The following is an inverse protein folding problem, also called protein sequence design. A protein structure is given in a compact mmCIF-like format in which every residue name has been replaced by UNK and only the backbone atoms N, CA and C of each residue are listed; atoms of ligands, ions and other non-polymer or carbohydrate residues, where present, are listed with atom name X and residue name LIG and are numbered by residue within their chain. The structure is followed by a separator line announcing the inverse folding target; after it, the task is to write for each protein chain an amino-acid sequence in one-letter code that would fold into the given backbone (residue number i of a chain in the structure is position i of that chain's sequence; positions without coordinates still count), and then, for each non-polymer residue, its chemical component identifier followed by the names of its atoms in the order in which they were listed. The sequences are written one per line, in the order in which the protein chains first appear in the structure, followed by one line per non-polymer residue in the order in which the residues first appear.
data_IF_593761685438
#
_entry.id   IF_593761685438
#
_cell.length_a   1.000
_cell.length_b   1.000
_cell.length_c   1.000
_cell.angle_alpha   90.00
_cell.angle_beta   90.00
_cell.angle_gamma   90.00
#
_symmetry.space_group_name_H-M   'P 1'
#
loop_
_entity.id
_entity.type
_entity.pdbx_description
1 polymer ?
#
# COMPACT_ATOMS: atom_id res chain seq x y z
N UNK A 1 14.11 -5.04 -17.09
CA UNK A 1 13.16 -5.02 -17.78
C UNK A 1 11.76 -6.28 -17.59
N UNK A 2 12.48 -7.56 -17.86
CA UNK A 2 11.42 -8.83 -17.41
C UNK A 2 10.00 -8.53 -16.46
N UNK A 3 10.90 -8.35 -15.35
CA UNK A 3 10.04 -8.33 -13.79
C UNK A 3 9.09 -6.81 -14.04
N UNK A 4 9.11 -5.98 -14.69
CA UNK A 4 8.35 -5.01 -14.83
C UNK A 4 7.32 -5.37 -16.15
N UNK A 5 7.53 -5.80 -17.03
CA UNK A 5 6.63 -6.47 -17.93
C UNK A 5 5.46 -7.21 -17.42
N UNK A 6 6.30 -8.40 -16.64
CA UNK A 6 5.37 -9.00 -15.86
C UNK A 6 4.34 -8.09 -14.60
N UNK A 7 4.36 -7.27 -13.63
CA UNK A 7 4.01 -6.70 -12.72
C UNK A 7 3.20 -5.74 -13.74
N UNK A 8 3.39 -5.24 -14.98
CA UNK A 8 2.76 -4.51 -15.66
C UNK A 8 1.48 -5.15 -16.54
N UNK A 9 1.75 -6.39 -16.89
CA UNK A 9 0.48 -7.01 -17.60
C UNK A 9 -0.23 -8.04 -16.43
N UNK A 10 0.04 -8.34 -15.66
CA UNK A 10 -0.57 -9.40 -14.49
C UNK A 10 -1.63 -8.43 -13.94
N UNK A 11 -0.79 -7.25 -13.51
CA UNK A 11 -1.95 -6.25 -12.94
C UNK A 11 -3.11 -5.46 -14.25
N UNK A 12 -2.61 -5.13 -15.15
CA UNK A 12 -3.74 -5.20 -15.96
C UNK A 12 -4.52 -6.04 -16.13
N UNK A 13 -4.11 -7.52 -16.50
CA UNK A 13 -5.47 -8.47 -17.06
C UNK A 13 -6.42 -8.26 -15.17
N UNK A 14 -5.47 -8.39 -14.15
CA UNK A 14 -6.37 -8.80 -12.76
C UNK A 14 -7.26 -7.19 -12.73
N UNK A 15 -6.62 -6.35 -13.38
CA UNK A 15 -7.72 -4.66 -13.38
C UNK A 15 -8.87 -5.27 -14.35
N UNK A 16 -8.29 -5.59 -15.45
CA UNK A 16 -9.23 -6.21 -16.59
C UNK A 16 -10.55 -7.33 -15.88
N UNK A 17 -10.26 -7.92 -15.23
CA UNK A 17 -11.33 -9.41 -14.80
C UNK A 17 -12.09 -8.81 -13.42
N UNK A 18 -11.57 -7.54 -12.74
CA UNK A 18 -12.37 -7.29 -11.65
C UNK A 18 -13.15 -6.07 -11.93
N UNK A 19 -12.59 -5.34 -12.97
CA UNK A 19 -14.09 -4.80 -13.84
C UNK A 19 -14.82 -5.69 -14.51
N UNK A 20 -14.60 -6.95 -15.40
CA UNK A 20 -15.59 -7.72 -15.70
C UNK A 20 -16.17 -7.97 -15.03
N UNK A 21 -15.84 -8.81 -14.08
CA UNK A 21 -16.52 -9.94 -12.77
C UNK A 21 -17.10 -8.69 -11.57
N UNK A 22 -17.26 -7.57 -11.71
CA UNK A 22 -17.74 -6.75 -10.69
C UNK A 22 -19.52 -7.43 -10.39
N UNK A 23 -20.16 -8.02 -11.14
CA UNK A 23 -21.57 -8.53 -10.58
C UNK A 23 -21.35 -9.64 -9.85
N UNK A 24 -20.33 -9.82 -9.59
CA UNK A 24 -19.80 -11.17 -8.51
C UNK A 24 -19.61 -10.95 -7.33
N UNK A 25 -18.71 -9.56 -6.88
CA UNK A 25 -18.00 -8.68 -5.52
C UNK A 25 -18.55 -7.58 -5.11
N UNK A 26 -19.25 -6.38 -6.02
CA UNK A 26 -20.09 -5.37 -5.72
C UNK A 26 -20.95 -5.28 -4.58
N UNK A 27 -21.51 -6.79 -3.95
CA UNK A 27 -22.04 -6.83 -2.63
C UNK A 27 -21.08 -6.42 -1.48
N UNK A 28 -19.91 -6.50 -1.59
CA UNK A 28 -18.88 -6.53 -0.70
C UNK A 28 -18.35 -5.21 -0.95
N UNK A 29 -17.58 -5.47 -2.26
CA UNK A 29 -16.20 -4.49 -2.40
C UNK A 29 -16.54 -3.04 -3.09
N UNK A 30 -18.09 -2.67 -3.73
CA UNK A 30 -18.53 -1.27 -3.85
C UNK A 30 -18.31 -0.53 -3.30
N UNK A 31 -18.78 1.00 -3.71
CA UNK A 31 -19.22 2.13 -3.16
C UNK A 31 -20.39 2.78 -3.49
N UNK A 32 -21.43 1.74 -2.66
CA UNK A 32 -23.09 2.53 -2.95
C UNK A 32 -23.15 3.51 -2.08
N UNK A 33 -22.31 3.84 -1.30
CA UNK A 33 -22.80 5.32 -0.61
C UNK A 33 -21.86 6.92 -1.35
N UNK A 34 -23.55 7.30 -2.14
CA UNK A 34 -22.54 8.42 -2.80
C UNK A 34 -22.97 9.81 -1.92
N UNK A 35 -23.19 9.53 -0.71
CA UNK A 35 -24.03 11.24 -0.22
C UNK A 35 -22.42 11.52 0.67
N UNK A 36 -21.55 11.30 0.41
CA UNK A 36 -20.57 12.00 1.22
C UNK A 36 -19.99 13.26 0.92
N UNK A 37 -19.11 14.21 1.75
CA UNK A 37 -19.55 15.93 1.18
C UNK A 37 -18.11 15.54 -0.10
N UNK A 38 -17.66 14.46 0.00
CA UNK A 38 -15.98 14.51 -1.09
C UNK A 38 -16.71 13.45 -2.27
N UNK A 39 -17.83 12.75 -2.57
CA UNK A 39 -17.87 11.90 -3.58
C UNK A 39 -18.96 12.53 -4.24
N UNK A 40 -18.21 12.68 -5.62
CA UNK A 40 -18.72 12.76 -7.19
C UNK A 40 -19.51 12.17 -7.91
N UNK A 41 -19.15 10.85 -7.89
CA UNK A 41 -19.65 9.73 -8.36
C UNK A 41 -21.32 9.43 -8.42
N UNK A 42 -21.55 9.52 -9.34
CA UNK A 42 -23.31 9.11 -9.40
C UNK A 42 -23.73 7.62 -9.31
N UNK A 43 -22.70 6.46 -9.34
CA UNK A 43 -22.31 5.37 -9.75
C UNK A 43 -21.39 4.36 -8.76
N UNK A 44 -21.61 3.24 -8.21
CA UNK A 44 -20.76 2.96 -7.84
C UNK A 44 -19.52 1.97 -7.74
N UNK A 45 -18.64 2.36 -7.46
CA UNK A 45 -17.34 2.26 -7.80
C UNK A 45 -16.65 1.04 -7.03
N UNK A 46 -15.54 0.25 -7.35
CA UNK A 46 -14.73 -1.13 -7.30
C UNK A 46 -13.99 -0.27 -6.02
N UNK A 47 -13.98 -0.90 -4.80
CA UNK A 47 -12.51 -0.20 -3.80
C UNK A 47 -11.33 -1.17 -3.89
N UNK A 48 -11.28 -2.36 -4.01
CA UNK A 48 -10.56 -3.43 -4.40
C UNK A 48 -9.41 -3.68 -5.42
N UNK A 49 -8.89 -2.41 -6.16
CA UNK A 49 -8.32 -1.84 -6.99
C UNK A 49 -6.71 -2.36 -6.87
N UNK A 50 -6.63 -2.01 -5.02
CA UNK A 50 -5.19 -2.21 -4.80
C UNK A 50 -4.99 -3.90 -5.21
N UNK A 51 -5.85 -4.47 -5.05
CA UNK A 51 -5.51 -6.07 -5.02
C UNK A 51 -4.96 -6.54 -6.91
N UNK A 52 -4.98 -5.76 -7.77
CA UNK A 52 -4.64 -5.70 -8.99
C UNK A 52 -2.80 -5.15 -8.68
N UNK A 53 -2.54 -4.69 -8.39
CA UNK A 53 -1.12 -4.07 -8.17
C UNK A 53 -0.63 -5.10 -7.32
N UNK A 54 -0.98 -5.74 -6.20
CA UNK A 54 -0.22 -6.58 -5.21
C UNK A 54 0.17 -8.18 -6.13
N UNK A 55 -0.98 -8.43 -6.66
CA UNK A 55 -1.18 -9.78 -7.78
C UNK A 55 0.28 -9.15 -9.18
N UNK A 56 0.43 -7.86 -9.24
CA UNK A 56 1.27 -7.32 -10.23
C UNK A 56 2.90 -7.53 -9.44
N UNK A 57 3.00 -7.24 -8.11
CA UNK A 57 4.04 -7.18 -7.26
C UNK A 57 4.44 -8.63 -7.30
N UNK A 58 3.32 -9.16 -6.79
CA UNK A 58 3.20 -10.86 -6.92
C UNK A 58 3.93 -11.81 -7.61
N UNK A 59 3.66 -11.42 -8.72
CA UNK A 59 4.00 -12.31 -9.27
C UNK A 59 5.66 -11.61 -10.20
N UNK A 60 5.81 -10.63 -10.14
CA UNK A 60 7.37 -10.05 -10.56
C UNK A 60 8.08 -10.52 -9.71
N UNK A 61 8.00 -10.71 -7.93
CA UNK A 61 9.25 -11.22 -7.12
C UNK A 61 8.85 -12.84 -7.38
N UNK A 62 8.16 -13.27 -7.68
CA UNK A 62 8.22 -15.25 -8.04
C UNK A 62 8.81 -15.07 -9.02
N UNK A 63 8.58 -13.87 -10.24
CA UNK A 63 9.80 -14.23 -11.40
C UNK A 63 10.92 -14.21 -11.36
N UNK A 64 11.28 -12.94 -10.65
CA UNK A 64 12.67 -12.64 -9.64
C UNK A 64 13.08 -13.88 -8.93
N UNK A 65 12.81 -14.76 -8.07
CA UNK A 65 13.14 -15.65 -7.43
C UNK A 65 13.62 -16.37 -7.98
N UNK A 66 12.67 -16.58 -9.19
CA UNK A 66 12.97 -18.11 -10.19
C UNK A 66 14.19 -17.67 -10.85
N UNK A 67 14.39 -16.43 -11.53
CA UNK A 67 15.47 -16.25 -11.92
C UNK A 67 16.86 -15.99 -11.09
N UNK A 68 16.92 -15.71 -9.64
CA UNK A 68 17.68 -15.57 -9.05
C UNK A 68 17.22 -15.89 -7.44
N UNK A 69 17.33 -17.33 -7.27
CA UNK A 69 16.76 -17.91 -5.82
C UNK A 69 17.30 -17.64 -4.63
N UNK A 70 18.84 -16.96 -4.47
CA UNK A 70 19.36 -16.26 -3.47
C UNK A 70 18.80 -14.76 -2.85
N UNK A 71 18.20 -13.83 -3.93
CA UNK A 71 17.84 -12.82 -3.49
C UNK A 71 16.67 -12.81 -2.62
N UNK A 72 16.47 -13.37 -2.00
CA UNK A 72 14.85 -12.88 -1.21
C UNK A 72 14.24 -11.78 -0.48
N UNK A 73 15.07 -10.50 -0.78
CA UNK A 73 15.12 -9.34 -0.10
C UNK A 73 13.67 -8.70 -0.76
N UNK A 74 13.43 -9.05 -2.04
CA UNK A 74 11.65 -8.87 -2.37
C UNK A 74 10.49 -9.80 -1.67
N UNK A 75 10.72 -10.79 -1.44
CA UNK A 75 9.68 -11.71 -1.04
C UNK A 75 10.06 -11.33 0.57
N UNK A 76 11.37 -11.58 1.20
CA UNK A 76 10.85 -10.48 2.71
C UNK A 76 10.04 -9.16 2.77
N UNK A 77 10.51 -8.10 1.83
CA UNK A 77 9.02 -7.38 2.20
C UNK A 77 8.14 -7.59 1.53
N UNK A 78 7.68 -8.44 0.36
CA UNK A 78 6.16 -8.77 0.53
C UNK A 78 5.61 -8.94 1.76
N UNK A 79 6.07 -10.23 2.69
CA UNK A 79 6.03 -10.33 3.98
C UNK A 79 5.43 -9.50 4.96
N UNK A 80 6.52 -8.39 4.89
CA UNK A 80 6.53 -7.14 5.56
C UNK A 80 5.17 -6.07 5.36
N UNK A 81 5.12 -6.28 3.94
CA UNK A 81 3.76 -5.41 3.62
C UNK A 81 2.58 -5.88 3.39
N UNK A 82 2.35 -7.06 4.05
CA UNK A 82 0.74 -8.33 4.23
C UNK A 82 0.36 -7.66 5.46
N UNK A 83 0.77 -6.91 6.72
CA UNK A 83 0.29 -6.03 7.68
C UNK A 83 -1.16 -5.07 7.37
N UNK A 84 -0.07 -4.33 6.46
CA UNK A 84 -0.23 -2.99 6.06
C UNK A 84 -1.43 -3.49 4.83
N UNK A 85 -1.43 -4.21 3.50
CA UNK A 85 -2.44 -4.95 2.42
C UNK A 85 -3.44 -5.27 3.53
N UNK A 86 -3.45 -6.23 4.24
CA UNK A 86 -4.62 -6.78 4.70
C UNK A 86 -5.65 -5.67 5.54
N UNK A 87 -5.02 -5.02 6.54
CA UNK A 87 -6.25 -3.89 7.16
C UNK A 87 -6.48 -3.19 5.89
N UNK A 88 -5.86 -3.05 4.78
CA UNK A 88 -6.38 -1.36 4.01
C UNK A 88 -7.44 -2.34 2.99
N UNK A 89 -6.83 -3.78 2.60
CA UNK A 89 -8.38 -4.46 1.84
C UNK A 89 -9.43 -4.89 2.71
N UNK A 90 -9.20 -4.80 3.84
CA UNK A 90 -10.00 -5.07 5.20
C UNK A 90 -10.97 -3.75 5.45
N UNK A 91 -10.63 -2.57 5.78
CA UNK A 91 -11.46 -1.36 5.12
C UNK A 91 -12.32 -1.36 4.10
N UNK A 92 -11.12 -1.24 2.96
CA UNK A 92 -11.80 -0.86 1.73
C UNK A 92 -12.97 -1.88 1.19
N UNK A 93 -12.93 -3.54 1.73
CA UNK A 93 -14.43 -4.31 2.01
C UNK A 93 -15.39 -4.17 3.18
N UNK A 94 -14.87 -3.88 4.05
CA UNK A 94 -16.04 -3.63 5.24
C UNK A 94 -16.39 -2.06 5.67
N UNK A 95 -15.40 -0.85 5.50
CA UNK A 95 -15.83 0.66 5.87
C UNK A 95 -15.78 0.99 7.19
N UNK A 96 -15.70 -0.48 8.00
CA UNK A 96 -15.38 0.19 9.34
C UNK A 96 -14.02 -0.22 9.96
N UNK A 97 -13.27 0.33 9.19
CA UNK A 97 -11.56 -0.36 9.71
C UNK A 97 -11.22 1.31 10.27
N UNK A 98 -11.31 1.93 11.97
CA UNK A 98 -10.93 3.51 12.22
C UNK A 98 -9.10 3.54 11.88
N UNK A 99 -8.86 4.75 11.78
CA UNK A 99 -7.94 5.06 11.28
C UNK A 99 -7.05 4.78 11.69
N UNK A 100 -6.68 4.55 13.52
CA UNK A 100 -5.85 4.20 14.82
C UNK A 100 -5.84 2.64 14.40
N UNK A 101 -6.51 1.96 14.07
CA UNK A 101 -6.20 0.69 13.67
C UNK A 101 -5.39 0.30 12.31
N UNK A 102 -5.65 1.54 11.31
CA UNK A 102 -4.60 1.25 10.09
C UNK A 102 -2.79 1.71 10.24
N UNK A 103 -3.55 2.84 11.32
CA UNK A 103 -1.77 3.08 11.12
C UNK A 103 -1.19 2.29 12.23
N UNK A 104 -1.68 1.43 13.62
CA UNK A 104 -1.04 0.69 13.48
C UNK A 104 -0.50 -0.49 13.06
N UNK A 105 -1.21 -1.23 12.01
CA UNK A 105 -1.07 -2.39 11.34
C UNK A 105 0.25 -1.65 10.23
N UNK A 106 0.01 -0.60 9.79
CA UNK A 106 1.09 -0.24 8.95
C UNK A 106 2.67 0.30 9.63
N UNK A 107 2.04 0.42 11.28
CA UNK A 107 3.56 0.75 12.12
C UNK A 107 4.30 -0.85 12.03
N UNK A 108 3.23 -2.00 12.24
CA UNK A 108 4.19 -3.32 12.24
C UNK A 108 4.63 -3.29 11.07
N UNK A 109 4.19 -3.48 10.16
CA UNK A 109 4.87 -3.48 8.54
C UNK A 109 6.08 -2.29 8.57
N UNK A 110 6.44 -1.48 9.40
CA UNK A 110 7.61 -1.11 8.97
C UNK A 110 8.22 -1.36 9.80
N UNK A 111 7.74 -1.57 10.94
CA UNK A 111 9.38 -1.98 11.71
C UNK A 111 9.78 -3.66 11.30
N UNK A 112 8.37 -4.54 10.81
CA UNK A 112 8.71 -5.45 10.20
C UNK A 112 10.08 -5.18 8.91
N UNK A 113 10.04 -4.45 8.42
CA UNK A 113 10.45 -4.17 7.00
C UNK A 113 12.08 -3.16 7.79
N UNK A 114 11.98 -2.48 8.41
CA UNK A 114 13.39 -1.89 9.46
C UNK A 114 14.21 -2.80 10.09
N UNK A 115 13.71 -3.75 10.66
CA UNK A 115 14.17 -5.68 11.31
C UNK A 115 14.48 -6.55 10.41
N UNK A 116 14.05 -6.80 9.67
CA UNK A 116 14.14 -7.70 8.50
C UNK A 116 15.04 -7.27 7.07
N UNK A 117 14.93 -6.15 6.77
CA UNK A 117 15.61 -5.64 5.83
C UNK A 117 16.75 -4.19 6.33
N UNK A 118 16.74 -4.26 7.22
CA UNK A 118 17.46 -2.82 7.67
C UNK A 118 16.83 -1.36 6.91
N UNK A 119 15.79 -1.59 6.58
CA UNK A 119 14.95 -0.32 5.74
C UNK A 119 14.99 0.88 6.76
N UNK A 120 16.00 1.48 6.94
CA UNK A 120 15.66 2.26 7.99
C UNK A 120 16.14 3.94 7.38
N UNK A 121 15.49 4.49 7.76
CA UNK A 121 16.43 5.90 7.89
C UNK A 121 16.84 6.59 8.77
N UNK A 122 18.36 6.51 8.46
CA UNK A 122 19.55 6.77 9.17
C UNK A 122 20.55 8.02 9.07
N UNK A 123 20.17 8.78 7.70
CA UNK A 123 20.21 10.08 7.72
C UNK A 123 19.44 11.00 6.93
N UNK A 124 19.35 12.44 7.25
CA UNK A 124 18.28 13.19 6.89
C UNK A 124 19.63 14.42 5.97
N UNK A 125 20.59 14.15 6.21
CA UNK A 125 21.71 15.03 5.36
C UNK A 125 20.96 16.84 5.88
N UNK A 126 20.99 16.89 7.52
CA UNK A 126 20.44 18.14 8.08
C UNK A 126 21.63 18.33 9.25
N UNK A 127 22.36 19.18 9.37
CA UNK A 127 23.01 19.29 10.17
C UNK A 127 22.35 19.75 11.66
N UNK A 128 23.14 18.73 12.68
CA UNK A 128 22.25 18.72 14.12
C UNK A 128 21.52 17.34 14.20
N UNK A 129 20.78 17.35 13.35
CA UNK A 129 19.77 16.03 13.42
C UNK A 129 19.99 15.04 13.33
N UNK A 130 21.40 14.74 12.49
CA UNK A 130 21.88 13.03 11.80
C UNK A 130 22.49 13.11 13.12
N UNK A 131 23.11 13.87 14.01
CA UNK A 131 22.87 13.15 15.61
C UNK A 131 22.16 12.30 16.05
N UNK A 132 21.25 12.27 16.18
CA UNK A 132 19.68 11.75 16.54
C UNK A 132 19.63 10.35 16.31
N UNK A 133 20.35 10.16 15.17
CA UNK A 133 20.29 8.48 14.86
C UNK A 133 21.59 7.76 15.29
N UNK A 134 22.56 8.17 15.50
CA UNK A 134 23.38 7.58 15.99
C UNK A 134 23.11 6.77 17.61
N UNK A 135 21.59 7.38 18.28
CA UNK A 135 21.23 6.66 19.06
C UNK A 135 20.13 5.40 18.71
N UNK A 136 20.55 4.41 19.53
CA UNK A 136 20.08 3.06 19.43
C UNK A 136 18.33 3.38 19.16
N UNK A 137 17.56 2.63 18.02
CA UNK A 137 15.83 2.77 18.00
C UNK A 137 15.70 4.14 17.71
N UNK A 138 16.66 5.40 17.51
CA UNK A 138 15.90 6.18 17.02
C UNK A 138 15.34 6.30 15.85
N UNK A 139 16.64 6.06 14.80
CA UNK A 139 16.50 5.70 13.21
C UNK A 139 15.20 4.62 13.03
N UNK A 140 14.75 3.40 14.20
CA UNK A 140 13.80 2.66 13.61
C UNK A 140 12.36 3.64 14.17
N UNK A 141 12.00 4.18 14.95
CA UNK A 141 10.90 4.98 15.63
C UNK A 141 11.21 5.97 14.64
N UNK A 142 11.79 6.69 13.88
CA UNK A 142 11.69 7.99 13.04
C UNK A 142 11.11 7.26 11.50
N UNK A 143 11.75 6.07 11.37
CA UNK A 143 11.02 5.18 9.94
C UNK A 143 9.69 4.84 10.29
N UNK A 144 9.47 4.37 11.28
CA UNK A 144 7.98 3.76 11.45
C UNK A 144 7.02 5.49 11.43
N UNK A 145 7.41 6.03 12.06
CA UNK A 145 6.74 7.69 12.07
C UNK A 145 6.29 8.06 10.49
N UNK A 146 7.71 8.00 9.55
CA UNK A 146 7.59 8.71 8.07
C UNK A 146 6.84 7.50 7.36
N UNK A 147 7.06 6.30 7.36
CA UNK A 147 6.11 5.60 6.57
C UNK A 147 4.39 5.34 7.51
N UNK A 148 4.08 5.75 8.30
CA UNK A 148 2.42 5.45 8.65
C UNK A 148 2.24 7.41 8.19
N UNK A 149 2.95 8.18 8.78
CA UNK A 149 2.36 9.22 8.33
C UNK A 149 2.52 9.45 7.00
N UNK A 150 3.42 9.26 6.32
CA UNK A 150 3.17 9.32 4.49
C UNK A 150 1.88 8.50 4.15
N UNK A 151 1.91 7.25 4.66
CA UNK A 151 0.66 6.37 4.46
C UNK A 151 -0.74 6.93 4.48
N UNK A 152 -0.94 7.71 5.80
CA UNK A 152 -1.87 8.37 6.59
C UNK A 152 -2.11 9.76 5.61
N UNK A 153 -1.22 10.27 5.37
CA UNK A 153 -0.88 11.33 4.32
C UNK A 153 -1.57 11.14 2.94
N UNK A 154 -0.90 10.03 2.19
CA UNK A 154 -1.69 9.59 0.93
C UNK A 154 -3.03 8.71 0.95
N UNK A 155 -3.36 8.36 1.97
CA UNK A 155 -4.88 7.69 2.27
C UNK A 155 -6.14 9.31 2.30
N UNK A 156 -5.55 10.29 3.38
CA UNK A 156 -6.11 11.56 3.25
C UNK A 156 -6.25 12.95 1.61
N UNK A 157 -5.19 12.31 1.22
CA UNK A 157 -5.09 13.02 -0.08
C UNK A 157 -5.77 12.30 -1.18
N UNK A 158 -5.82 11.30 -1.31
CA UNK A 158 -6.34 10.17 -2.18
C UNK A 158 -7.96 9.87 -2.24
N UNK A 159 -8.12 10.25 -0.41
CA UNK A 159 -9.51 10.53 -0.55
C UNK A 159 -10.28 12.02 -0.48
N UNK A 160 -9.54 12.99 -1.43
CA UNK A 160 -10.16 13.85 -2.02
C UNK A 160 -9.85 13.95 -3.60
N UNK A 161 -10.68 14.02 -4.12
CA UNK A 161 -11.35 13.77 -5.44
C UNK A 161 -10.66 14.60 -5.88
N UNK A 162 -9.16 15.27 -6.26
CA UNK A 162 -8.78 16.48 -7.55
C UNK A 162 -9.22 16.59 -8.67
N UNK A 163 -10.67 16.34 -8.83
CA UNK A 163 -10.87 16.04 -10.10
C UNK A 163 -12.22 17.69 -10.27
N UNK A 164 -11.92 18.79 -10.08
CA UNK A 164 -12.73 19.66 -10.14
C UNK A 164 -12.59 20.84 -11.17
N UNK A 165 -11.00 19.87 -11.72
CA UNK A 165 -10.96 21.35 -12.93
C UNK A 165 -10.39 20.21 -14.14
N UNK A 166 -11.91 19.90 -15.00
CA UNK A 166 -12.14 19.17 -16.33
C UNK A 166 -13.92 19.08 -16.79
N UNK A 167 -14.12 19.77 -16.69
CA UNK A 167 -15.73 20.23 -17.30
C UNK A 167 -15.98 18.26 -17.16
#
# INVERSE_FOLDING_TARGET
MSGLLTAFISSFIATLLIIRFEGLHSRFSADSNLDGPQKFHKYSVSRIGGVSIAIGIFAATLMRLKNNPLNIEELILLVCVIPTFAIGLTEDLTKRVGIKTRLIFTAIAAVMAATYLGAQITRLDISGVDYLFTIPGVAILFTVFAITGLSNAYNIIDGFNWWASSR
#
